data_IF_997154066642
#
_entry.id   IF_997154066642
#
_cell.length_a   1.000
_cell.length_b   1.000
_cell.length_c   1.000
_cell.angle_alpha   90.00
_cell.angle_beta   90.00
_cell.angle_gamma   90.00
#
_symmetry.space_group_name_H-M   'P 1'
#
loop_
_entity.id
_entity.type
_entity.pdbx_description
1 polymer ?
#
# COMPACT_ATOMS: atom_id res chain seq x y z
N UNK A 1 -12.50 -0.85 -1.03
CA UNK A 1 -13.58 0.28 -0.34
C UNK A 1 -14.16 -0.07 1.07
N UNK A 2 -14.59 -0.21 1.98
CA UNK A 2 -14.71 -0.84 2.97
C UNK A 2 -16.20 -0.98 3.19
N UNK A 3 -17.11 -1.98 3.20
CA UNK A 3 -19.13 -2.38 3.37
C UNK A 3 -19.27 -1.71 4.81
N UNK A 4 -18.37 -1.73 5.96
CA UNK A 4 -19.07 -0.84 7.17
C UNK A 4 -19.13 0.38 7.00
N UNK A 5 -18.34 1.00 6.10
CA UNK A 5 -18.60 3.30 6.26
C UNK A 5 -19.29 3.31 5.35
N UNK A 6 -19.95 2.40 4.11
CA UNK A 6 -20.42 3.16 2.67
C UNK A 6 -19.35 4.07 1.62
N UNK A 7 -19.75 3.87 0.50
CA UNK A 7 -19.44 5.46 -0.46
C UNK A 7 -19.86 6.86 0.35
N UNK A 8 -18.92 6.87 1.36
CA UNK A 8 -19.25 8.50 1.77
C UNK A 8 -17.47 8.90 1.98
N UNK A 9 -17.36 10.03 1.49
CA UNK A 9 -15.88 10.79 2.23
C UNK A 9 -16.31 11.07 3.95
N UNK A 10 -15.16 10.85 4.16
CA UNK A 10 -14.29 11.36 5.44
C UNK A 10 -13.43 12.04 6.03
N UNK A 11 -13.81 13.37 6.30
CA UNK A 11 -12.70 14.56 6.22
C UNK A 11 -12.87 15.09 5.26
N UNK A 12 -13.04 16.54 5.23
CA UNK A 12 -12.52 17.44 4.29
C UNK A 12 -11.10 18.21 4.03
N UNK A 13 -10.59 17.91 2.67
CA UNK A 13 -9.59 18.02 2.62
C UNK A 13 -9.61 19.82 2.17
N UNK A 14 -9.96 20.62 2.72
CA UNK A 14 -9.40 22.46 2.15
C UNK A 14 -8.63 22.37 2.30
N UNK A 15 -8.20 22.14 0.82
CA UNK A 15 -6.52 22.50 0.35
C UNK A 15 -6.28 24.32 0.35
N UNK A 16 -6.70 25.26 1.06
CA UNK A 16 -6.37 26.39 0.51
C UNK A 16 -5.22 26.75 0.35
N UNK A 17 -4.96 26.59 -1.22
CA UNK A 17 -4.02 26.99 -2.00
C UNK A 17 -3.29 28.08 -1.40
N UNK A 18 -3.39 29.40 -1.10
CA UNK A 18 -3.55 30.83 -0.66
C UNK A 18 -2.44 31.10 0.61
N UNK A 19 -2.16 29.60 1.68
CA UNK A 19 -2.03 30.06 2.68
C UNK A 19 -0.72 29.25 3.20
N UNK A 20 0.00 28.77 2.53
CA UNK A 20 1.52 28.04 2.58
C UNK A 20 1.82 26.92 3.31
N UNK A 21 0.19 26.52 4.39
CA UNK A 21 0.16 25.94 5.13
C UNK A 21 -0.80 25.26 5.92
N UNK A 22 -0.61 23.95 5.74
CA UNK A 22 -1.29 22.44 5.59
C UNK A 22 -2.48 23.24 7.11
N UNK A 23 -3.69 24.08 7.00
CA UNK A 23 -4.48 24.57 8.12
C UNK A 23 -5.62 23.42 7.99
N UNK A 24 -5.02 22.33 8.88
CA UNK A 24 -6.07 21.66 9.75
C UNK A 24 -7.05 20.51 8.64
N UNK A 25 -6.80 19.26 8.71
CA UNK A 25 -7.77 17.74 8.05
C UNK A 25 -9.00 18.03 9.29
N UNK A 26 -10.00 18.72 8.82
CA UNK A 26 -11.07 18.65 9.37
C UNK A 26 -11.80 17.55 9.36
N UNK A 27 -11.95 17.06 10.50
CA UNK A 27 -12.55 15.50 10.74
C UNK A 27 -13.87 15.49 11.45
N UNK A 28 -14.47 15.66 9.85
CA UNK A 28 -16.14 15.61 9.95
C UNK A 28 -16.93 14.32 10.74
N UNK A 29 -16.39 13.58 11.57
CA UNK A 29 -16.22 12.65 12.35
C UNK A 29 -16.01 12.62 13.37
N UNK A 30 -17.24 11.81 14.44
CA UNK A 30 -17.03 11.34 15.17
C UNK A 30 -15.93 10.54 15.52
N UNK A 31 -15.51 9.82 17.17
CA UNK A 31 -14.30 9.17 17.52
C UNK A 31 -14.94 7.87 17.43
N UNK A 32 -15.92 7.25 17.36
CA UNK A 32 -16.53 6.59 16.80
C UNK A 32 -16.59 6.00 15.72
N UNK A 33 -16.67 6.54 14.69
CA UNK A 33 -16.22 6.41 13.20
C UNK A 33 -14.83 6.40 12.75
N UNK A 34 -13.96 7.68 13.81
CA UNK A 34 -12.88 7.45 13.80
C UNK A 34 -11.73 6.01 14.17
N UNK A 35 -12.30 5.22 15.03
CA UNK A 35 -12.03 4.00 15.78
C UNK A 35 -12.53 3.50 14.52
N UNK A 36 -13.85 3.05 13.99
CA UNK A 36 -13.86 2.14 12.79
C UNK A 36 -13.40 2.42 11.12
N UNK A 37 -12.78 3.69 11.03
CA UNK A 37 -11.58 4.08 10.15
C UNK A 37 -10.32 3.05 10.54
N UNK A 38 -9.95 3.25 11.84
CA UNK A 38 -8.80 2.85 11.70
C UNK A 38 -8.49 1.76 11.85
N UNK A 39 -9.46 0.63 12.41
CA UNK A 39 -10.20 -0.87 12.03
C UNK A 39 -9.59 -1.37 10.81
N UNK A 40 -10.67 -0.75 10.44
CA UNK A 40 -10.47 -1.13 8.87
C UNK A 40 -9.56 -0.69 7.56
N UNK A 41 -8.72 0.49 8.16
CA UNK A 41 -7.41 0.73 7.80
C UNK A 41 -6.47 -0.73 8.10
N UNK A 42 -6.31 -0.70 9.63
CA UNK A 42 -5.71 -1.72 9.61
C UNK A 42 -5.72 -2.94 9.43
N UNK A 43 -7.15 -3.25 8.93
CA UNK A 43 -7.75 -4.66 8.27
C UNK A 43 -7.15 -4.74 6.74
N UNK A 44 -7.32 -3.63 6.38
CA UNK A 44 -6.24 -3.48 4.90
C UNK A 44 -5.27 -3.54 4.84
N UNK A 45 -4.35 -3.33 5.52
CA UNK A 45 -2.74 -3.62 5.87
C UNK A 45 -2.21 -5.02 6.24
N UNK A 46 -3.30 -5.00 6.83
CA UNK A 46 -2.92 -6.70 7.23
C UNK A 46 -3.31 -7.69 6.13
N UNK A 47 -4.43 -7.48 5.33
CA UNK A 47 -4.81 -8.30 3.86
C UNK A 47 -3.96 -8.34 2.74
N UNK A 48 -3.00 -6.68 2.77
CA UNK A 48 -2.30 -6.20 1.83
C UNK A 48 -0.76 -6.96 2.03
N UNK A 49 0.01 -7.24 3.45
CA UNK A 49 0.58 -8.02 3.85
C UNK A 49 0.51 -8.97 3.61
N UNK A 50 -0.16 -10.62 3.96
CA UNK A 50 -0.78 -11.26 3.92
C UNK A 50 -0.38 -12.01 2.25
N UNK A 51 -1.03 -11.01 1.50
CA UNK A 51 -1.13 -10.91 0.25
C UNK A 51 -0.04 -11.10 -0.33
N UNK A 52 0.86 -9.61 -0.21
CA UNK A 52 2.46 -9.56 -0.43
C UNK A 52 3.08 -10.68 -0.02
N UNK A 53 3.03 -11.47 1.35
CA UNK A 53 4.26 -12.49 1.29
C UNK A 53 3.79 -13.71 0.85
N UNK A 54 2.42 -14.06 0.50
CA UNK A 54 1.89 -15.00 -0.45
C UNK A 54 2.69 -15.17 -2.00
N UNK A 55 2.14 -14.21 -2.32
CA UNK A 55 2.83 -14.25 -3.32
C UNK A 55 4.28 -13.86 -4.09
N UNK A 56 5.37 -13.46 -2.85
CA UNK A 56 6.39 -13.15 -2.72
C UNK A 56 6.81 -14.80 -2.66
N UNK A 57 6.25 -15.84 -1.57
CA UNK A 57 6.28 -17.30 -1.18
C UNK A 57 5.86 -17.85 -2.40
N UNK A 58 4.66 -17.71 -3.07
CA UNK A 58 4.37 -18.43 -4.51
C UNK A 58 5.48 -18.58 -5.89
N UNK A 59 6.27 -17.03 -5.53
CA UNK A 59 7.53 -16.86 -6.43
C UNK A 59 8.73 -17.25 -6.01
N UNK A 60 8.78 -17.86 -4.76
CA UNK A 60 10.36 -17.74 -4.18
C UNK A 60 11.35 -18.33 -4.54
N UNK A 61 11.17 -19.52 -6.02
CA UNK A 61 12.19 -19.96 -6.97
C UNK A 61 12.15 -18.98 -7.89
N UNK A 62 11.48 -18.09 -8.21
CA UNK A 62 11.87 -16.97 -9.31
C UNK A 62 13.00 -15.66 -8.20
N UNK A 63 13.03 -15.42 -7.04
CA UNK A 63 13.05 -14.68 -6.44
C UNK A 63 14.36 -15.36 -5.75
N UNK A 64 15.21 -16.34 -5.39
CA UNK A 64 16.26 -17.10 -5.39
C UNK A 64 17.25 -17.26 -7.03
N UNK A 65 16.26 -16.91 -7.64
CA UNK A 65 17.60 -16.82 -9.25
C UNK A 65 17.11 -15.25 -9.70
N UNK A 66 16.50 -14.56 -9.31
CA UNK A 66 17.43 -13.01 -9.30
C UNK A 66 17.70 -12.91 -8.53
N UNK A 67 18.16 -13.59 -7.41
CA UNK A 67 19.33 -13.24 -6.32
C UNK A 67 20.59 -13.76 -6.76
N UNK A 68 20.42 -14.83 -7.34
CA UNK A 68 22.16 -15.46 -7.87
C UNK A 68 22.63 -14.49 -8.81
N UNK A 69 21.61 -13.59 -10.07
CA UNK A 69 22.20 -13.18 -10.98
C UNK A 69 22.55 -11.80 -10.33
N UNK A 70 21.56 -11.38 -9.20
CA UNK A 70 22.07 -9.84 -8.70
C UNK A 70 23.51 -10.10 -8.17
N UNK A 71 23.61 -10.94 -7.51
CA UNK A 71 25.08 -11.28 -6.59
C UNK A 71 26.21 -11.59 -8.08
N UNK A 72 25.83 -11.53 -8.95
CA UNK A 72 27.26 -12.16 -9.71
C UNK A 72 27.26 -10.66 -10.96
N UNK A 73 25.94 -9.77 -11.00
CA UNK A 73 25.84 -8.82 -11.94
C UNK A 73 26.33 -7.14 -11.31
N UNK A 74 25.72 -7.14 -10.13
CA UNK A 74 24.95 -6.25 -9.35
C UNK A 74 24.08 -5.10 -9.59
N UNK A 75 23.55 -5.29 -10.90
CA UNK A 75 22.15 -4.57 -11.61
C UNK A 75 21.88 -5.57 -12.63
N UNK A 76 20.04 -5.82 -12.72
CA UNK A 76 19.61 -6.06 -13.84
C UNK A 76 18.94 -5.30 -14.35
N UNK A 77 18.98 -5.67 -16.22
CA UNK A 77 18.07 -4.58 -16.74
C UNK A 77 16.92 -5.08 -16.84
N UNK A 78 15.46 -4.47 -17.57
CA UNK A 78 14.22 -4.38 -17.69
C UNK A 78 14.22 -6.19 -18.36
N UNK A 79 14.39 -6.13 -19.38
CA UNK A 79 14.61 -7.48 -20.40
C UNK A 79 15.30 -8.41 -19.71
N UNK A 80 16.22 -8.50 -19.09
CA UNK A 80 16.86 -9.69 -18.12
C UNK A 80 15.78 -10.35 -16.97
N UNK A 81 15.42 -9.13 -16.37
CA UNK A 81 14.78 -9.45 -15.17
C UNK A 81 12.80 -9.86 -15.73
N UNK A 82 12.60 -9.64 -17.42
CA UNK A 82 11.06 -10.35 -17.81
C UNK A 82 11.78 -11.83 -18.18
N UNK A 83 13.01 -11.81 -18.68
CA UNK A 83 13.58 -13.36 -18.94
C UNK A 83 13.55 -14.17 -17.50
N UNK A 84 13.74 -13.78 -16.69
CA UNK A 84 14.25 -14.62 -15.23
C UNK A 84 12.47 -14.57 -14.67
N UNK A 85 11.75 -13.92 -14.66
CA UNK A 85 10.37 -14.14 -14.25
C UNK A 85 9.26 -14.65 -15.13
N UNK A 86 9.97 -15.07 -16.32
CA UNK A 86 9.10 -15.92 -16.98
C UNK A 86 8.78 -17.53 -16.56
#
# INVERSE_FOLDING_TARGET
MSEKLGARTFGDKEELIFLGKEFGEQRDYGEKYAQLIDEEISLLLSEAIERAKEILHENMEKLERIVCVLLEKETIEKNEFEELMA
#
